data_IF_715288614488
#
_entry.id   IF_715288614488
#
_cell.length_a   1.000
_cell.length_b   1.000
_cell.length_c   1.000
_cell.angle_alpha   90.00
_cell.angle_beta   90.00
_cell.angle_gamma   90.00
#
_symmetry.space_group_name_H-M   'P 1'
#
loop_
_entity.id
_entity.type
_entity.pdbx_description
1 polymer ?
#
# COMPACT_ATOMS: atom_id res chain seq x y z
N UNK A 1 15.70 -20.59 -8.44
CA UNK A 1 14.72 -21.03 -7.80
C UNK A 1 15.32 -21.63 -6.28
N UNK A 2 16.27 -22.77 -6.62
CA UNK A 2 16.71 -23.14 -5.55
C UNK A 2 17.36 -22.22 -4.47
N UNK A 3 17.71 -21.31 -4.73
CA UNK A 3 18.17 -20.33 -3.73
C UNK A 3 16.89 -19.91 -2.40
N UNK A 4 16.38 -19.49 -3.34
CA UNK A 4 14.80 -19.08 -2.84
C UNK A 4 13.83 -19.99 -2.16
N UNK A 5 13.99 -21.08 -2.65
CA UNK A 5 13.14 -22.20 -2.03
C UNK A 5 13.59 -22.64 -1.09
N UNK A 6 15.53 -22.82 -0.70
CA UNK A 6 15.97 -23.13 0.20
C UNK A 6 16.01 -22.39 1.27
N UNK A 7 15.77 -21.19 1.22
CA UNK A 7 15.64 -19.58 2.23
C UNK A 7 14.34 -19.71 2.94
N UNK A 8 13.16 -19.82 2.11
CA UNK A 8 11.31 -20.47 2.52
C UNK A 8 11.74 -21.28 3.55
N UNK A 9 12.11 -23.02 3.11
CA UNK A 9 12.37 -24.13 3.99
C UNK A 9 12.76 -24.04 5.23
N UNK A 10 13.73 -23.05 5.55
CA UNK A 10 14.58 -22.58 6.97
C UNK A 10 13.50 -21.43 7.91
N UNK A 11 13.37 -21.73 9.16
CA UNK A 11 13.31 -20.64 10.19
C UNK A 11 13.92 -19.36 9.42
N UNK A 12 12.62 -18.20 9.83
CA UNK A 12 11.67 -18.39 10.74
C UNK A 12 10.13 -18.64 9.33
N UNK A 13 10.99 -18.92 8.33
CA UNK A 13 9.70 -19.01 6.99
C UNK A 13 9.22 -20.52 7.38
N UNK A 14 9.95 -21.04 7.64
CA UNK A 14 9.22 -22.70 7.16
C UNK A 14 7.89 -22.99 7.78
N UNK A 15 7.29 -22.11 8.96
CA UNK A 15 6.05 -22.10 9.34
C UNK A 15 5.03 -21.59 8.66
N UNK A 16 5.58 -20.97 7.82
CA UNK A 16 4.40 -20.06 6.82
C UNK A 16 4.35 -20.83 5.34
N UNK A 17 3.14 -20.41 4.72
CA UNK A 17 2.08 -20.76 3.59
C UNK A 17 2.50 -19.09 2.84
N UNK A 18 2.77 -19.32 1.38
CA UNK A 18 3.63 -18.15 0.99
C UNK A 18 2.69 -18.14 -0.55
N UNK A 19 2.49 -17.06 -1.23
CA UNK A 19 1.66 -16.70 -2.19
C UNK A 19 2.36 -15.56 -3.16
N UNK A 20 2.34 -16.12 -5.05
CA UNK A 20 3.16 -14.66 -5.14
C UNK A 20 2.41 -14.67 -6.94
N UNK A 21 2.02 -13.21 -6.70
CA UNK A 21 1.77 -12.44 -7.83
C UNK A 21 2.36 -12.03 -9.10
N UNK A 22 3.23 -12.56 -9.31
CA UNK A 22 4.21 -12.12 -10.77
C UNK A 22 3.56 -11.52 -11.79
N UNK A 23 4.80 -10.49 -12.22
CA UNK A 23 4.56 -9.86 -13.43
C UNK A 23 4.63 -10.56 -14.48
N UNK A 24 3.89 -10.47 -15.63
CA UNK A 24 4.75 -11.20 -16.83
C UNK A 24 5.63 -10.12 -17.56
N UNK A 25 5.92 -8.98 -17.26
CA UNK A 25 7.36 -8.22 -17.13
C UNK A 25 8.24 -8.25 -15.70
N UNK A 26 9.15 -7.67 -16.18
CA UNK A 26 10.33 -7.99 -15.18
C UNK A 26 9.93 -6.88 -13.81
N UNK A 27 8.86 -6.31 -13.94
CA UNK A 27 8.72 -5.06 -12.92
C UNK A 27 7.29 -5.34 -12.38
N UNK A 28 6.61 -4.65 -10.92
CA UNK A 28 6.43 -5.29 -9.99
C UNK A 28 6.28 -6.87 -9.20
N UNK A 29 5.05 -7.42 -9.03
CA UNK A 29 4.54 -8.34 -8.42
C UNK A 29 5.25 -8.34 -6.58
N UNK A 30 3.92 -8.74 -6.43
CA UNK A 30 3.78 -8.93 -4.79
C UNK A 30 4.01 -10.30 -4.38
N UNK A 31 4.38 -10.49 -3.20
CA UNK A 31 4.05 -11.95 -2.43
C UNK A 31 2.79 -11.62 -0.70
N UNK A 32 3.14 -12.86 -0.47
CA UNK A 32 2.17 -12.51 0.79
C UNK A 32 2.70 -13.61 1.68
N UNK A 33 2.93 -13.86 3.07
CA UNK A 33 3.55 -15.08 3.82
C UNK A 33 1.99 -15.04 4.41
N UNK A 34 1.68 -16.46 5.50
CA UNK A 34 0.64 -16.38 5.88
C UNK A 34 1.05 -17.70 7.04
N UNK A 35 1.07 -17.48 8.07
CA UNK A 35 1.06 -18.58 9.04
C UNK A 35 0.63 -19.92 9.05
N UNK A 36 0.63 -21.33 8.62
CA UNK A 36 0.77 -22.45 8.73
C UNK A 36 -1.06 -22.47 9.35
N UNK A 37 -0.74 -22.02 10.17
CA UNK A 37 -1.87 -22.25 11.00
C UNK A 37 -3.00 -21.61 10.65
N UNK A 38 -3.17 -20.99 9.84
CA UNK A 38 -4.24 -20.25 8.99
C UNK A 38 -4.46 -20.64 7.71
N UNK A 39 -5.88 -20.89 6.87
CA UNK A 39 -5.66 -21.05 5.41
C UNK A 39 -7.01 -20.37 4.75
N UNK A 40 -6.51 -19.04 3.95
CA UNK A 40 -7.36 -18.19 3.65
C UNK A 40 -7.56 -18.76 2.15
N UNK A 41 -8.77 -18.51 1.72
CA UNK A 41 -8.55 -18.05 0.15
C UNK A 41 -8.08 -17.31 -0.19
N UNK A 42 -7.23 -17.79 -1.91
CA UNK A 42 -6.45 -16.83 -2.35
C UNK A 42 -6.62 -16.65 -3.48
N UNK A 43 -6.99 -14.77 -4.34
CA UNK A 43 -6.78 -14.83 -5.68
C UNK A 43 -5.88 -13.61 -5.99
N UNK A 44 -5.67 -13.81 -6.67
CA UNK A 44 -4.66 -12.25 -7.40
C UNK A 44 -5.42 -11.39 -8.81
N UNK A 45 -6.51 -10.59 -8.45
CA UNK A 45 -7.67 -10.00 -9.28
C UNK A 45 -8.50 -9.24 -8.39
N UNK A 46 -8.92 -8.53 -8.59
CA UNK A 46 -9.48 -7.36 -8.38
C UNK A 46 -11.33 -7.90 -8.87
N UNK A 47 -11.10 -8.46 -10.27
CA UNK A 47 -12.51 -8.97 -10.95
C UNK A 47 -12.50 -10.35 -10.33
N UNK A 48 -13.71 -10.87 -9.07
CA UNK A 48 -13.57 -11.88 -8.55
C UNK A 48 -14.59 -13.39 -9.95
N UNK A 49 -14.82 -12.20 -11.08
CA UNK A 49 -15.79 -13.20 -12.15
C UNK A 49 -14.42 -13.50 -13.42
N UNK A 50 -13.34 -12.71 -13.49
CA UNK A 50 -12.74 -12.64 -14.21
C UNK A 50 -10.96 -13.66 -14.65
N UNK A 51 -10.20 -13.07 -15.27
CA UNK A 51 -8.91 -14.21 -14.92
C UNK A 51 -8.32 -14.06 -13.43
N UNK A 52 -8.21 -15.55 -13.08
CA UNK A 52 -7.33 -15.59 -11.80
C UNK A 52 -6.04 -14.78 -11.18
N UNK A 53 -5.51 -14.50 -12.21
CA UNK A 53 -4.38 -13.33 -12.34
C UNK A 53 -4.31 -12.54 -12.97
N UNK A 54 -3.82 -11.41 -12.40
CA UNK A 54 -3.62 -9.90 -13.07
C UNK A 54 -2.27 -9.64 -14.09
N UNK A 55 -1.94 -9.93 -15.19
CA UNK A 55 -0.65 -9.46 -15.61
C UNK A 55 0.44 -8.60 -15.05
N UNK A 56 -0.09 -7.76 -14.44
CA UNK A 56 0.86 -6.81 -13.76
C UNK A 56 1.29 -7.79 -12.14
N UNK A 57 1.14 -8.42 -12.23
CA UNK A 57 1.41 -8.80 -10.50
C UNK A 57 0.99 -7.97 -8.91
N UNK A 58 -0.21 -7.28 -9.30
CA UNK A 58 -0.19 -6.39 -8.12
C UNK A 58 -1.16 -6.07 -7.24
N UNK A 59 -1.66 -7.74 -7.32
CA UNK A 59 -2.54 -7.88 -6.51
C UNK A 59 -2.50 -9.64 -5.75
N UNK A 60 -2.97 -9.35 -4.55
CA UNK A 60 -3.30 -11.01 -3.69
C UNK A 60 -3.95 -10.36 -3.03
N UNK A 61 -5.81 -10.60 -2.68
CA UNK A 61 -6.66 -11.14 -2.40
C UNK A 61 -6.76 -12.18 -1.04
N UNK A 62 -6.21 -12.43 -0.21
CA UNK A 62 -6.74 -13.45 1.25
C UNK A 62 -7.72 -13.01 1.52
N UNK A 63 -9.05 -14.09 1.14
CA UNK A 63 -9.90 -13.94 2.16
C UNK A 63 -9.68 -15.19 3.36
N UNK A 64 -9.93 -14.57 4.74
CA UNK A 64 -9.57 -15.25 5.81
C UNK A 64 -11.33 -15.01 6.54
N UNK A 65 -11.37 -16.13 7.66
CA UNK A 65 -13.16 -15.98 7.95
C UNK A 65 -13.58 -14.55 8.35
N UNK A 66 -13.47 -14.08 9.11
CA UNK A 66 -13.81 -13.16 9.76
C UNK A 66 -13.43 -11.79 8.80
N UNK A 67 -12.41 -11.52 8.07
CA UNK A 67 -12.11 -10.15 6.94
C UNK A 67 -11.14 -10.85 6.01
N UNK A 68 -11.57 -9.55 5.07
CA UNK A 68 -10.21 -9.74 3.48
C UNK A 68 -9.29 -9.32 3.43
N UNK A 69 -8.01 -9.41 3.41
CA UNK A 69 -6.55 -8.74 3.19
C UNK A 69 -6.18 -8.40 1.98
N UNK A 70 -6.51 -7.22 1.39
CA UNK A 70 -6.19 -6.95 -0.22
C UNK A 70 -4.63 -6.45 0.41
N UNK A 71 -3.63 -6.86 -0.19
CA UNK A 71 -2.32 -6.42 -0.83
C UNK A 71 -2.23 -6.26 -2.03
N UNK A 72 -2.07 -4.38 -2.11
CA UNK A 72 -1.43 -4.18 -3.72
C UNK A 72 -0.46 -3.39 -3.81
N UNK A 73 0.60 -3.79 -5.09
CA UNK A 73 1.31 -2.40 -5.42
C UNK A 73 0.72 -2.14 -6.38
N UNK A 74 0.62 -0.21 -6.10
CA UNK A 74 -0.65 0.43 -6.69
C UNK A 74 0.31 1.01 -7.86
N UNK A 75 -0.13 1.21 -9.72
CA UNK A 75 0.72 1.59 -9.95
C UNK A 75 1.29 2.95 -10.12
N UNK A 76 2.34 3.53 -10.03
CA UNK A 76 3.07 4.75 -9.49
C UNK A 76 3.06 5.36 -11.13
N UNK A 77 2.80 6.80 -11.23
CA UNK A 77 2.32 7.80 -12.66
C UNK A 77 3.73 7.54 -13.35
N UNK A 78 4.43 8.15 -12.63
CA UNK A 78 6.22 8.18 -12.89
C UNK A 78 6.36 9.42 -13.46
N UNK A 79 6.83 10.22 -13.48
CA UNK A 79 7.57 11.29 -14.53
C UNK A 79 7.48 11.68 -15.91
N UNK A 80 7.83 9.97 -16.80
CA UNK A 80 7.45 10.49 -18.14
C UNK A 80 6.19 10.77 -18.64
N UNK A 81 6.50 11.61 -19.81
CA UNK A 81 5.32 12.01 -20.42
C UNK A 81 4.86 10.27 -21.15
N UNK A 82 4.10 9.59 -20.89
CA UNK A 82 3.34 8.73 -21.66
C UNK A 82 2.07 8.70 -21.21
N UNK A 83 1.16 9.30 -21.87
CA UNK A 83 -0.53 9.88 -21.41
C UNK A 83 -1.16 8.34 -21.07
N UNK A 84 -0.34 7.52 -21.07
CA UNK A 84 -0.92 6.10 -20.99
C UNK A 84 -0.95 5.59 -19.44
N UNK A 85 -0.10 6.54 -18.79
CA UNK A 85 0.51 6.33 -17.24
C UNK A 85 -0.68 6.63 -16.35
N UNK A 86 -0.71 8.31 -16.35
CA UNK A 86 -2.01 8.63 -16.03
C UNK A 86 -3.62 7.92 -16.29
N UNK A 87 -3.46 7.52 -17.50
CA UNK A 87 -4.64 6.61 -17.88
C UNK A 87 -4.23 5.43 -16.90
N UNK A 88 -3.65 4.64 -16.78
CA UNK A 88 -3.61 3.55 -16.58
C UNK A 88 -3.63 3.40 -14.90
N UNK A 89 -3.39 4.65 -13.97
CA UNK A 89 -3.45 5.20 -12.31
C UNK A 89 -4.98 5.35 -12.25
N UNK A 90 -5.77 6.19 -13.29
CA UNK A 90 -7.10 6.36 -13.20
C UNK A 90 -7.86 5.39 -13.86
N UNK A 91 -7.43 4.53 -14.33
CA UNK A 91 -8.46 2.98 -14.55
C UNK A 91 -8.05 2.00 -13.45
N UNK A 92 -6.57 2.30 -13.07
CA UNK A 92 -6.58 1.40 -11.67
C UNK A 92 -7.62 1.79 -10.41
N UNK A 93 -7.72 3.29 -9.99
CA UNK A 93 -8.34 4.13 -9.14
C UNK A 93 -9.87 3.53 -8.82
N UNK A 94 -10.70 3.47 -10.29
CA UNK A 94 -11.64 2.92 -10.47
C UNK A 94 -11.66 2.00 -10.10
N UNK A 95 -11.18 1.05 -11.13
CA UNK A 95 -10.85 -0.64 -10.49
C UNK A 95 -11.12 -0.49 -8.94
N UNK A 96 -10.13 -0.03 -8.17
CA UNK A 96 -10.67 -0.23 -6.70
C UNK A 96 -11.96 0.35 -6.17
N UNK A 97 -11.72 1.44 -6.94
CA UNK A 97 -13.56 2.03 -6.05
C UNK A 97 -14.67 1.12 -6.95
N UNK A 98 -14.68 0.49 -7.53
CA UNK A 98 -15.72 -0.44 -7.92
C UNK A 98 -15.61 -1.92 -7.10
N UNK A 99 -14.12 -2.89 -6.83
CA UNK A 99 -14.04 -3.34 -5.88
C UNK A 99 -14.64 -2.76 -4.70
N UNK A 100 -14.04 -2.22 -3.70
CA UNK A 100 -15.00 -1.35 -3.01
C UNK A 100 -16.30 -1.71 -2.41
N UNK A 101 -16.80 -1.00 -3.63
CA UNK A 101 -18.28 -1.13 -3.29
C UNK A 101 -19.13 -1.99 -3.16
N UNK A 102 -18.31 -3.21 -4.31
CA UNK A 102 -18.82 -4.50 -4.62
C UNK A 102 -18.89 -5.32 -3.27
N UNK A 103 -17.63 -5.47 -2.34
CA UNK A 103 -17.13 -6.46 -1.63
C UNK A 103 -16.74 -6.21 0.06
N UNK A 104 -18.21 -6.01 0.37
CA UNK A 104 -18.16 -5.71 1.54
C UNK A 104 -18.89 -6.69 2.50
N UNK A 105 -19.28 -8.12 2.17
CA UNK A 105 -19.68 -8.97 3.45
C UNK A 105 -18.76 -9.02 4.03
N UNK A 106 -17.43 -9.03 4.26
CA UNK A 106 -16.63 -8.73 4.95
C UNK A 106 -15.93 -7.47 5.50
N UNK A 107 -15.48 -7.38 6.85
CA UNK A 107 -14.33 -6.18 7.37
C UNK A 107 -13.12 -6.65 6.39
N UNK A 108 -12.32 -5.47 5.45
CA UNK A 108 -11.61 -5.04 4.67
C UNK A 108 -10.65 -4.63 5.45
N UNK A 109 -9.33 -5.42 5.31
CA UNK A 109 -8.01 -4.73 5.55
C UNK A 109 -7.44 -4.55 4.01
N UNK A 110 -6.67 -3.16 3.58
CA UNK A 110 -6.16 -2.72 2.37
C UNK A 110 -5.12 -2.47 2.94
N UNK A 111 -3.44 -2.96 2.08
CA UNK A 111 -2.25 -2.54 2.48
C UNK A 111 -1.17 -2.43 1.33
N UNK A 112 -0.09 -2.23 1.62
CA UNK A 112 0.65 -2.45 0.40
C UNK A 112 1.18 -1.15 0.07
N UNK A 113 1.94 -0.80 -0.97
CA UNK A 113 2.33 0.57 -1.69
C UNK A 113 1.15 0.70 -2.59
N UNK A 114 0.27 1.87 -1.79
CA UNK A 114 -0.67 2.48 -2.57
C UNK A 114 -0.52 3.77 -3.33
N UNK A 115 1.11 3.81 -3.59
CA UNK A 115 1.60 5.14 -4.65
C UNK A 115 0.96 6.63 -4.33
N UNK A 116 0.69 7.05 -3.03
CA UNK A 116 -0.19 8.21 -3.04
C UNK A 116 -0.22 8.79 -1.28
N UNK A 117 0.39 9.96 -1.59
CA UNK A 117 0.60 10.70 0.03
C UNK A 117 -0.69 11.25 0.06
N UNK A 118 -1.93 10.85 1.08
CA UNK A 118 -3.22 11.87 0.94
C UNK A 118 -3.33 13.28 1.82
N UNK A 119 -2.80 13.34 2.62
CA UNK A 119 -2.76 14.36 2.82
C UNK A 119 -1.44 15.30 2.85
N UNK A 120 -1.82 16.44 3.36
CA UNK A 120 0.02 17.56 3.40
C UNK A 120 0.67 16.87 4.20
N UNK A 121 0.57 16.74 5.85
CA UNK A 121 1.10 15.77 6.47
C UNK A 121 1.79 14.71 6.17
N UNK A 122 1.56 13.51 4.67
CA UNK A 122 2.33 12.58 4.85
C UNK A 122 3.27 12.87 4.11
N UNK A 123 4.06 14.09 3.79
CA UNK A 123 5.17 14.72 2.88
C UNK A 123 6.03 15.43 3.64
N UNK A 124 7.58 14.90 3.72
CA UNK A 124 8.08 15.81 4.25
C UNK A 124 8.12 17.55 3.45
N UNK A 125 8.04 17.74 2.72
CA UNK A 125 8.11 18.85 1.98
C UNK A 125 6.75 18.94 0.83
N UNK A 126 5.55 19.45 1.97
CA UNK A 126 4.50 20.12 0.82
C UNK A 126 4.61 20.54 -0.30
N UNK A 127 5.18 21.63 0.05
CA UNK A 127 5.46 22.92 -1.30
C UNK A 127 6.41 21.93 -2.30
N UNK A 128 7.27 21.29 -2.24
CA UNK A 128 8.49 20.59 -3.09
C UNK A 128 7.73 19.87 -3.79
N UNK A 129 6.68 18.91 -2.84
CA UNK A 129 6.29 17.79 -3.54
C UNK A 129 4.89 18.53 -4.54
N UNK A 130 4.03 19.07 -3.88
CA UNK A 130 3.19 19.85 -4.82
C UNK A 130 3.85 20.79 -6.21
N UNK A 131 4.50 21.37 -6.14
CA UNK A 131 5.55 22.18 -7.51
C UNK A 131 6.17 21.18 -7.96
N UNK A 132 6.75 20.09 -8.09
CA UNK A 132 7.58 18.84 -8.27
C UNK A 132 7.83 19.02 -9.94
N UNK A 133 8.54 19.23 -11.14
CA UNK A 133 8.71 18.85 -12.21
C UNK A 133 9.70 18.12 -12.43
N UNK A 134 9.43 17.57 -13.59
CA UNK A 134 11.10 16.63 -14.26
C UNK A 134 10.91 17.38 -16.00
N UNK A 135 12.01 17.73 -16.17
CA UNK A 135 12.49 18.03 -17.63
C UNK A 135 11.33 18.95 -18.21
N UNK A 136 10.57 20.02 -17.55
CA UNK A 136 9.85 21.05 -17.70
C UNK A 136 9.09 20.41 -18.39
N UNK A 137 8.37 19.34 -18.34
CA UNK A 137 6.97 18.61 -18.43
C UNK A 137 5.80 19.66 -17.80
N UNK A 138 4.86 19.69 -18.56
CA UNK A 138 3.79 19.87 -18.19
C UNK A 138 2.52 18.83 -17.88
N UNK A 139 1.83 18.22 -17.25
CA UNK A 139 0.28 17.80 -17.61
C UNK A 139 -0.56 18.01 -17.98
N UNK A 140 -1.45 17.66 -19.28
CA UNK A 140 -2.50 18.25 -19.72
C UNK A 140 -3.77 19.01 -19.05
N UNK A 141 -3.29 18.20 -17.61
CA UNK A 141 -4.53 18.65 -16.41
C UNK A 141 -3.65 19.11 -15.20
N UNK A 142 -3.98 20.25 -14.96
CA UNK A 142 -3.76 21.00 -13.97
C UNK A 142 -3.29 20.23 -12.69
N UNK A 143 -4.55 19.63 -12.54
CA UNK A 143 -4.35 18.46 -11.34
C UNK A 143 -3.11 17.68 -11.14
N UNK A 144 -2.54 17.41 -11.99
CA UNK A 144 -1.79 16.28 -11.86
C UNK A 144 -0.53 16.58 -12.13
N UNK A 145 -0.38 17.60 -12.12
CA UNK A 145 0.77 18.35 -11.18
C UNK A 145 1.53 18.44 -10.41
N UNK A 146 2.84 18.35 -10.24
CA UNK A 146 3.27 17.98 -8.79
C UNK A 146 4.11 16.47 -9.12
N UNK A 147 4.39 16.28 -7.89
CA UNK A 147 5.35 14.86 -7.74
C UNK A 147 3.62 13.71 -7.83
N UNK A 148 4.21 12.74 -8.69
CA UNK A 148 3.61 11.31 -8.83
C UNK A 148 3.37 10.84 -7.83
N UNK A 149 1.83 10.39 -7.14
CA UNK A 149 2.19 9.81 -5.52
C UNK A 149 1.59 11.08 -4.74
N UNK A 150 1.48 12.50 -4.95
CA UNK A 150 1.53 13.65 -4.07
C UNK A 150 0.46 14.48 -5.17
N UNK A 151 -0.20 14.03 -6.69
CA UNK A 151 -0.64 14.87 -7.26
C UNK A 151 -1.89 15.32 -6.34
N UNK A 152 -2.90 16.50 -7.15
CA UNK A 152 -4.18 16.74 -6.76
C UNK A 152 -5.11 15.59 -6.86
N UNK A 153 -4.81 15.27 -7.98
CA UNK A 153 -5.61 14.13 -8.84
C UNK A 153 -6.05 13.08 -7.79
N UNK A 154 -4.22 12.70 -7.92
CA UNK A 154 -4.97 11.19 -7.07
C UNK A 154 -4.55 11.43 -5.66
N UNK A 155 -4.97 12.31 -4.49
CA UNK A 155 -5.26 12.29 -3.41
C UNK A 155 -7.00 12.77 -3.75
N UNK A 156 -7.21 13.46 -4.54
CA UNK A 156 -9.26 13.37 -4.32
C UNK A 156 -9.69 12.14 -4.61
N UNK A 157 -8.71 11.23 -5.58
CA UNK A 157 -9.51 9.93 -5.54
C UNK A 157 -9.29 8.90 -4.80
N UNK A 158 -8.10 8.88 -3.81
CA UNK A 158 -7.43 8.20 -2.77
C UNK A 158 -8.94 8.04 -1.90
N UNK A 159 -8.81 9.63 -1.77
CA UNK A 159 -9.65 10.48 -0.47
C UNK A 159 -11.17 9.88 -0.67
N UNK A 160 -11.89 9.62 -2.33
CA UNK A 160 -12.97 9.35 -2.70
C UNK A 160 -13.44 7.86 -2.57
N UNK A 161 -12.21 7.12 -2.90
CA UNK A 161 -12.70 5.59 -2.48
C UNK A 161 -12.52 5.22 -0.95
N UNK A 162 -11.54 6.05 0.07
CA UNK A 162 -11.57 5.71 1.12
C UNK A 162 -13.24 6.14 1.97
N UNK A 163 -14.05 7.31 1.40
CA UNK A 163 -15.17 7.64 1.84
C UNK A 163 -16.30 6.81 1.53
N UNK A 164 -15.83 5.74 0.39
CA UNK A 164 -16.76 4.95 0.23
C UNK A 164 -16.69 3.86 1.20
N UNK A 165 -17.57 3.39 1.74
CA UNK A 165 -17.73 2.05 2.84
C UNK A 165 -17.26 2.66 4.36
N UNK A 166 -16.72 3.84 4.41
CA UNK A 166 -16.16 4.24 5.38
C UNK A 166 -14.44 3.72 5.91
N UNK A 167 -13.74 3.38 5.09
CA UNK A 167 -12.45 2.80 5.12
C UNK A 167 -11.58 4.14 5.75
N UNK A 168 -11.03 3.55 6.81
CA UNK A 168 -10.08 4.37 7.77
C UNK A 168 -8.53 4.04 7.07
N UNK A 169 -7.48 5.04 7.69
CA UNK A 169 -6.25 4.66 7.16
C UNK A 169 -6.02 4.82 8.91
N UNK A 170 -5.12 3.19 9.03
CA UNK A 170 -5.08 2.85 10.02
C UNK A 170 -3.89 3.80 11.43
N UNK A 171 -2.72 4.09 10.55
CA UNK A 171 -1.74 5.09 11.07
C UNK A 171 -2.48 6.44 11.73
N UNK A 172 -3.08 6.86 10.64
CA UNK A 172 -4.02 8.37 10.79
C UNK A 172 -4.80 8.15 12.33
N UNK A 173 -5.64 6.90 12.63
CA UNK A 173 -6.40 6.78 13.29
C UNK A 173 -5.67 7.00 15.03
N UNK A 174 -4.54 6.16 15.06
CA UNK A 174 -3.75 6.46 16.37
C UNK A 174 -2.67 7.56 15.89
N UNK A 175 -3.04 8.15 15.54
CA UNK A 175 -1.70 9.14 15.08
C UNK A 175 -2.26 10.11 14.38
N UNK A 176 -3.31 10.88 15.28
CA UNK A 176 -3.87 12.07 14.28
C UNK A 176 -3.21 13.49 15.07
N UNK A 177 -2.61 13.40 16.00
CA UNK A 177 -2.44 14.81 16.66
C UNK A 177 0.08 14.77 17.14
N UNK A 178 0.71 14.32 16.05
CA UNK A 178 1.77 14.76 16.43
C UNK A 178 2.39 15.34 14.64
N UNK A 179 3.00 16.36 14.80
CA UNK A 179 3.29 16.50 13.21
C UNK A 179 4.45 16.02 12.85
N UNK A 180 5.26 16.93 11.90
CA UNK A 180 6.25 16.35 11.34
C UNK A 180 7.08 15.44 11.39
N UNK A 181 7.02 15.18 13.04
CA UNK A 181 7.87 13.92 13.54
C UNK A 181 7.09 12.72 13.08
N UNK A 182 6.72 12.45 12.34
CA UNK A 182 5.47 11.21 12.02
C UNK A 182 6.36 10.39 10.38
N UNK A 183 6.02 9.07 10.89
CA UNK A 183 6.45 8.37 9.88
C UNK A 183 6.06 8.58 8.52
N UNK A 184 7.01 8.45 7.85
CA UNK A 184 7.68 8.39 6.21
C UNK A 184 7.73 7.13 5.62
N UNK A 185 7.24 5.96 4.75
CA UNK A 185 7.35 5.19 4.33
C UNK A 185 7.97 4.74 3.40
N UNK A 186 8.58 5.81 2.65
CA UNK A 186 9.42 5.98 1.32
C UNK A 186 10.61 6.95 1.56
N UNK A 187 11.81 7.13 1.43
CA UNK A 187 12.75 8.29 0.92
C UNK A 187 13.62 8.09 0.24
N UNK A 188 13.18 9.41 -0.43
CA UNK A 188 14.29 9.89 -1.52
C UNK A 188 15.76 10.15 -1.13
N UNK A 189 16.96 9.56 -2.29
CA UNK A 189 18.27 9.47 -2.03
C UNK A 189 18.64 10.77 -1.60
N UNK A 190 19.77 10.68 -0.37
CA UNK A 190 20.40 11.93 0.00
C UNK A 190 21.09 12.80 -0.90
N UNK A 191 21.47 11.77 -2.54
CA UNK A 191 22.12 12.58 -3.46
C UNK A 191 20.90 12.82 -4.58
N UNK A 192 21.10 14.31 -5.11
CA UNK A 192 20.11 14.09 -6.08
C UNK A 192 18.65 15.12 -6.33
N UNK A 193 17.48 14.91 -6.28
CA UNK A 193 16.45 15.35 -7.06
C UNK A 193 15.64 15.40 -5.54
N UNK A 194 15.68 14.36 -4.68
CA UNK A 194 14.87 14.06 -3.20
C UNK A 194 15.61 14.48 -2.52
N UNK A 195 16.87 14.86 -2.30
CA UNK A 195 17.64 14.97 -1.03
C UNK A 195 17.08 15.04 0.16
N UNK A 196 16.91 13.47 0.58
CA UNK A 196 16.43 12.56 1.62
C UNK A 196 15.25 13.18 2.16
N UNK A 197 14.55 14.08 1.13
CA UNK A 197 12.74 14.08 1.03
C UNK A 197 12.06 12.93 1.33
N UNK A 198 10.80 12.63 2.04
CA UNK A 198 10.54 11.42 2.13
C UNK A 198 8.83 11.68 2.16
N UNK A 199 8.21 10.44 1.81
CA UNK A 199 6.44 10.55 1.69
C UNK A 199 5.90 9.53 2.56
N UNK A 200 4.86 9.43 2.88
CA UNK A 200 4.14 8.25 3.06
C UNK A 200 2.71 7.50 2.04
N UNK A 201 3.67 6.36 1.25
CA UNK A 201 2.68 5.83 0.75
C UNK A 201 2.67 4.54 0.44
N UNK A 202 2.53 3.91 1.88
CA UNK A 202 2.23 2.49 2.28
C UNK A 202 1.54 2.46 3.65
N UNK A 203 0.31 1.94 3.32
CA UNK A 203 -0.86 2.05 4.35
C UNK A 203 -1.04 0.59 4.56
N UNK A 204 -1.81 0.53 5.81
CA UNK A 204 -3.01 -0.19 6.16
C UNK A 204 -4.42 0.64 6.58
N UNK A 205 -5.31 0.23 5.52
CA UNK A 205 -6.55 1.16 5.69
C UNK A 205 -7.50 -0.02 5.77
N UNK A 206 -8.28 -0.13 6.54
CA UNK A 206 -8.97 -1.01 7.54
C UNK A 206 -10.67 -0.46 7.02
N UNK A 207 -11.48 -1.39 7.35
CA UNK A 207 -13.00 -1.04 7.31
C UNK A 207 -13.36 -0.32 8.89
N UNK A 208 -14.21 0.54 8.94
CA UNK A 208 -14.65 0.78 10.27
C UNK A 208 -14.89 -0.04 11.34
N UNK A 209 -15.52 -0.82 10.94
CA UNK A 209 -15.99 -1.95 11.90
C UNK A 209 -14.76 -2.65 12.56
N UNK A 210 -13.37 -2.56 11.88
CA UNK A 210 -11.84 -2.69 12.81
C UNK A 210 -11.77 -1.81 13.47
N UNK A 211 -12.35 -0.36 13.35
CA UNK A 211 -11.21 1.04 14.20
C UNK A 211 -11.00 0.30 15.57
N UNK A 212 -11.94 0.03 16.54
CA UNK A 212 -11.91 -0.17 17.80
C UNK A 212 -10.63 -1.72 18.24
N UNK A 213 -10.46 -2.34 16.88
CA UNK A 213 -9.46 -3.57 17.35
C UNK A 213 -7.83 -3.26 17.01
N UNK A 214 -7.61 -1.72 16.33
CA UNK A 214 -6.25 -1.06 15.80
C UNK A 214 -6.01 -0.45 17.34
N UNK A 215 -4.89 -1.57 17.78
CA UNK A 215 -3.88 -1.35 18.74
C UNK A 215 -2.75 -0.80 18.49
N UNK A 216 -1.81 -0.95 17.07
CA UNK A 216 -1.44 -0.27 17.02
C UNK A 216 -0.84 0.02 15.26
N UNK A 217 -0.40 0.98 14.89
CA UNK A 217 0.26 1.22 13.72
C UNK A 217 1.40 2.06 13.56
N UNK A 218 2.56 1.23 13.11
CA UNK A 218 3.73 1.95 13.16
C UNK A 218 4.65 2.33 11.72
N UNK A 219 5.24 2.98 11.50
CA UNK A 219 6.24 3.28 10.88
C UNK A 219 7.71 2.85 10.75
N UNK A 220 8.71 1.59 10.72
CA UNK A 220 9.55 1.45 11.30
C UNK A 220 11.08 2.02 10.74
N UNK A 221 10.81 3.03 9.91
CA UNK A 221 11.45 3.94 9.19
C UNK A 221 11.82 5.35 9.76
N UNK A 222 13.54 4.84 10.04
CA UNK A 222 13.31 6.80 11.02
C UNK A 222 14.71 6.93 9.97
N UNK A 223 14.92 8.55 10.35
CA UNK A 223 16.05 9.30 10.65
C UNK A 223 16.83 9.25 9.22
N UNK A 224 17.66 10.41 8.77
CA UNK A 224 18.55 10.49 7.77
C UNK A 224 19.15 9.53 7.18
N UNK A 225 19.41 8.72 7.79
CA UNK A 225 20.51 7.41 8.10
C UNK A 225 19.30 6.11 7.40
N UNK A 226 18.21 6.39 7.39
CA UNK A 226 17.41 5.19 6.74
C UNK A 226 17.38 3.93 7.54
N UNK A 227 17.28 4.15 8.65
CA UNK A 227 17.42 3.33 9.71
C UNK A 227 16.00 2.48 9.76
N UNK A 228 15.97 1.07 9.37
CA UNK A 228 14.42 0.53 9.15
C UNK A 228 13.98 -0.06 7.79
N UNK A 229 14.73 0.79 6.81
CA UNK A 229 14.67 0.64 5.34
C UNK A 229 15.30 -0.83 5.03
N UNK A 230 16.09 -1.32 5.41
CA UNK A 230 16.60 -3.01 5.82
C UNK A 230 16.79 -3.14 4.06
N UNK A 231 17.64 -2.38 3.20
CA UNK A 231 18.33 -2.52 1.59
C UNK A 231 16.94 -2.09 1.29
N UNK A 232 15.32 -1.29 1.17
CA UNK A 232 14.78 -0.77 0.23
C UNK A 232 14.56 0.62 0.28
N UNK A 233 14.41 1.40 -0.60
CA UNK A 233 13.84 2.95 -0.49
C UNK A 233 12.38 3.15 0.79
N UNK A 234 12.07 2.11 0.45
CA UNK A 234 10.68 1.98 2.02
C UNK A 234 11.11 0.90 2.90
N UNK A 235 10.40 1.45 4.15
CA UNK A 235 10.37 1.07 5.53
C UNK A 235 9.43 -0.09 5.86
N UNK A 236 9.04 -0.53 6.13
CA UNK A 236 8.18 -1.63 7.67
C UNK A 236 7.00 -0.95 7.85
N UNK A 237 5.83 -1.08 7.27
CA UNK A 237 4.49 -0.70 8.20
C UNK A 237 4.12 -1.89 8.79
N UNK A 238 3.87 -1.58 9.80
CA UNK A 238 3.02 -2.64 10.77
C UNK A 238 1.49 -2.67 11.64
N UNK A 239 0.74 -3.24 11.39
CA UNK A 239 -0.60 -3.20 12.10
C UNK A 239 -0.62 -4.58 12.96
N UNK A 240 -1.17 -4.10 14.34
CA UNK A 240 -1.36 -4.94 15.58
C UNK A 240 -3.14 -4.65 15.53
N UNK A 241 -3.57 -5.78 15.55
CA UNK A 241 -5.16 -5.81 16.14
C UNK A 241 -5.28 -6.60 17.13
N UNK A 242 -5.94 -6.09 18.43
CA UNK A 242 -6.36 -7.05 19.29
C UNK A 242 -7.33 -8.30 19.04
N UNK A 243 -7.09 -9.04 19.95
CA UNK A 243 -7.47 -10.44 19.57
C UNK A 243 -9.23 -10.40 19.97
N UNK A 244 -10.25 -10.77 19.23
CA UNK A 244 -11.45 -10.85 19.19
C UNK A 244 -11.94 -11.70 20.48
N UNK A 245 -12.50 -11.31 21.40
CA UNK A 245 -13.36 -11.56 22.23
C UNK A 245 -14.20 -13.35 22.11
N UNK A 246 -13.19 -13.96 22.04
CA UNK A 246 -13.61 -15.54 21.63
C UNK A 246 -12.77 -16.23 22.99
N UNK A 247 -13.03 -16.64 23.35
CA UNK A 247 -12.43 -17.99 24.33
C UNK A 247 -12.04 -19.21 23.26
N UNK A 248 -11.03 -18.93 22.54
CA UNK A 248 -10.41 -20.48 21.77
C UNK A 248 -8.73 -19.90 21.53
N UNK A 249 -8.31 -20.01 23.12
CA UNK A 249 -6.91 -20.29 23.40
C UNK A 249 -6.70 -21.69 22.47
N UNK A 250 -6.29 -21.45 21.06
CA UNK A 250 -5.77 -22.49 20.24
C UNK A 250 -4.53 -21.65 19.45
N UNK A 251 -3.35 -21.44 20.01
CA UNK A 251 -2.11 -21.71 19.10
C UNK A 251 -1.30 -21.73 20.28
#
# INVERSE_FOLDING_TARGET
MQILMRAISNSPLKDYNFWWSLSDTKYAGTALFVKKCFNPKVSFSLNQTGSKHEPDGRVILAEFESFRLLNTYVPNNGWKDEETSFQRRRKWDQRMLDFVLQNLDKPLIWCGDLNVSHEETDVSHPEFFSSAKLNAYTPPNKEDCGQPGFTLSERKRFGAILKQRKLLDAYRVLHEDKGMERGFSWSGNLVGKYRGKRIRIDYFIVSETLKDRIVACEMHGKGIELQGFCGSDHCLVSLKLSETDSNSDQC
#
